data_IF_483964760817
#
_entry.id   IF_483964760817
#
_cell.length_a   1.000
_cell.length_b   1.000
_cell.length_c   1.000
_cell.angle_alpha   90.00
_cell.angle_beta   90.00
_cell.angle_gamma   90.00
#
_symmetry.space_group_name_H-M   'P 1'
#
loop_
_entity.id
_entity.type
_entity.pdbx_description
1 polymer ?
#
# COMPACT_ATOMS: atom_id res chain seq x y z
N UNK A 1 -45.35 53.11 10.60
CA UNK A 1 -43.92 53.24 10.74
C UNK A 1 -43.14 52.31 11.91
N UNK A 2 -43.26 52.30 13.19
CA UNK A 2 -43.20 51.05 14.13
C UNK A 2 -43.57 49.70 13.97
N UNK A 3 -44.46 49.51 13.41
CA UNK A 3 -44.99 47.82 12.85
C UNK A 3 -43.85 47.35 11.47
N UNK A 4 -43.90 48.42 10.78
CA UNK A 4 -42.73 48.18 9.53
C UNK A 4 -41.54 48.09 9.71
N UNK A 5 -41.26 48.65 10.74
CA UNK A 5 -39.64 48.56 10.89
C UNK A 5 -39.27 47.09 11.81
N UNK A 6 -40.62 46.58 12.79
CA UNK A 6 -40.63 45.41 13.27
C UNK A 6 -40.27 44.48 12.50
N UNK A 7 -41.19 44.45 11.25
CA UNK A 7 -41.44 43.45 10.00
C UNK A 7 -39.98 42.80 9.28
N UNK A 8 -38.97 44.47 9.25
CA UNK A 8 -37.70 44.37 8.90
C UNK A 8 -36.91 43.95 9.33
N UNK A 9 -37.04 44.24 10.77
CA UNK A 9 -35.94 43.28 11.82
C UNK A 9 -36.33 41.93 11.80
N UNK A 10 -37.37 41.29 11.52
CA UNK A 10 -37.75 39.81 12.16
C UNK A 10 -37.37 39.24 10.78
N UNK A 11 -37.60 40.10 9.44
CA UNK A 11 -37.01 39.27 8.05
C UNK A 11 -35.27 39.28 8.46
N UNK A 12 -34.84 40.54 8.63
CA UNK A 12 -33.25 40.49 8.42
C UNK A 12 -33.15 39.30 9.92
N UNK A 13 -33.25 38.83 11.35
CA UNK A 13 -33.43 37.89 11.60
C UNK A 13 -33.39 35.97 11.08
N UNK A 14 -34.52 36.34 10.05
CA UNK A 14 -34.72 34.75 9.71
C UNK A 14 -33.47 34.54 8.53
N UNK A 15 -33.09 36.09 8.30
CA UNK A 15 -31.86 35.09 7.59
C UNK A 15 -30.64 35.15 7.96
N UNK A 16 -30.07 35.42 8.93
CA UNK A 16 -29.05 35.03 9.64
C UNK A 16 -29.41 33.49 9.78
N UNK A 17 -30.36 33.00 10.09
CA UNK A 17 -30.47 31.50 10.54
C UNK A 17 -30.23 30.89 9.59
N UNK A 18 -29.82 30.96 8.35
CA UNK A 18 -29.82 29.99 7.10
C UNK A 18 -28.39 30.08 7.14
N UNK A 19 -27.00 30.75 7.64
CA UNK A 19 -25.97 30.73 7.45
C UNK A 19 -25.36 29.86 7.89
N UNK A 20 -26.07 29.26 8.69
CA UNK A 20 -25.49 27.87 9.82
C UNK A 20 -25.51 26.53 9.39
N UNK A 21 -25.93 25.91 7.82
CA UNK A 21 -25.59 24.95 7.12
C UNK A 21 -24.52 24.31 7.31
N UNK A 22 -24.20 23.94 8.38
CA UNK A 22 -22.65 22.80 8.52
C UNK A 22 -22.88 22.13 7.50
N UNK A 23 -22.35 22.44 6.38
CA UNK A 23 -21.90 21.12 5.50
C UNK A 23 -21.66 19.95 6.45
N UNK A 24 -22.41 18.84 6.24
CA UNK A 24 -22.13 17.06 6.83
C UNK A 24 -20.93 17.56 6.39
N UNK A 25 -19.92 17.18 7.46
CA UNK A 25 -18.30 16.84 7.09
C UNK A 25 -18.15 15.62 5.76
N UNK A 26 -17.94 15.20 5.17
CA UNK A 26 -18.32 14.35 3.82
C UNK A 26 -16.78 13.38 4.54
N UNK A 27 -17.39 12.70 5.48
CA UNK A 27 -16.35 11.28 5.74
C UNK A 27 -16.01 10.49 4.86
N UNK A 28 -14.73 10.58 4.72
CA UNK A 28 -13.67 9.91 3.81
C UNK A 28 -13.23 8.45 4.07
N UNK A 29 -13.83 7.32 3.84
CA UNK A 29 -13.42 6.05 3.93
C UNK A 29 -12.08 5.90 3.00
N UNK A 30 -10.76 5.42 4.53
CA UNK A 30 -9.97 4.84 3.82
C UNK A 30 -9.72 3.20 3.85
N UNK A 31 -9.60 1.81 2.79
CA UNK A 31 -9.20 0.67 3.44
C UNK A 31 -7.96 0.57 3.32
N UNK A 32 -7.63 -0.48 4.27
CA UNK A 32 -6.39 -0.86 4.32
C UNK A 32 -6.42 -2.12 3.68
N UNK A 33 -5.33 -2.70 2.89
CA UNK A 33 -5.08 -4.03 2.69
C UNK A 33 -4.93 -5.30 3.33
N UNK A 34 -4.36 -4.99 4.25
CA UNK A 34 -4.03 -5.78 5.33
C UNK A 34 -4.39 -5.42 6.92
N UNK A 35 -4.18 -6.06 7.90
CA UNK A 35 -4.20 -6.06 9.27
C UNK A 35 -3.48 -4.60 9.35
N UNK A 36 -3.73 -3.86 10.35
CA UNK A 36 -2.71 -2.73 10.93
C UNK A 36 -0.96 -3.52 10.69
N UNK A 37 -0.35 -2.68 10.22
CA UNK A 37 1.38 -2.69 9.98
C UNK A 37 1.76 -1.33 9.95
N UNK A 38 3.17 -1.45 9.84
CA UNK A 38 4.11 -0.55 9.64
C UNK A 38 3.61 0.33 8.06
N UNK A 39 3.53 -0.03 6.98
CA UNK A 39 3.01 0.10 5.66
C UNK A 39 1.88 1.37 5.92
N UNK A 40 0.49 1.19 7.57
CA UNK A 40 -0.51 2.07 7.80
C UNK A 40 -0.33 3.42 8.25
N UNK A 41 1.56 3.59 9.03
CA UNK A 41 1.56 4.41 10.36
C UNK A 41 1.88 5.71 9.78
N UNK A 42 1.27 5.92 8.46
CA UNK A 42 0.90 7.72 7.97
C UNK A 42 -0.46 7.92 8.29
N UNK A 43 -1.44 7.18 7.67
CA UNK A 43 -2.57 7.93 8.41
C UNK A 43 -3.20 7.57 9.48
N UNK A 44 -2.63 6.85 10.48
CA UNK A 44 -2.68 6.15 11.96
C UNK A 44 -2.08 8.10 12.19
N UNK A 45 -0.99 8.43 11.70
CA UNK A 45 -0.28 9.69 12.38
C UNK A 45 -1.08 10.86 12.15
N UNK A 46 -1.55 10.73 10.72
CA UNK A 46 -1.61 12.46 10.17
C UNK A 46 -3.20 12.47 11.00
N UNK A 47 -3.98 11.14 11.52
CA UNK A 47 -5.19 11.41 12.39
C UNK A 47 -5.29 11.36 13.87
N UNK A 48 -4.23 11.26 14.56
CA UNK A 48 -3.71 11.67 15.81
C UNK A 48 -3.70 12.65 16.03
N UNK A 49 -2.53 12.93 14.99
CA UNK A 49 -2.01 14.77 14.59
C UNK A 49 -3.16 15.62 14.59
N UNK A 50 -4.64 14.67 14.52
CA UNK A 50 -5.42 15.70 13.55
C UNK A 50 -5.88 16.96 12.51
N UNK A 51 -4.46 16.23 11.45
CA UNK A 51 -4.13 16.57 10.71
C UNK A 51 -5.22 16.83 9.26
N UNK A 52 -6.30 15.80 9.43
CA UNK A 52 -7.35 15.78 8.46
C UNK A 52 -8.69 16.47 9.26
N UNK A 53 -8.68 16.97 10.51
CA UNK A 53 -9.77 17.55 11.12
C UNK A 53 -9.31 19.15 10.85
N UNK A 54 -7.59 19.32 10.55
CA UNK A 54 -7.12 20.92 10.34
C UNK A 54 -7.70 21.16 8.58
N UNK A 55 -7.94 20.40 7.29
CA UNK A 55 -8.18 20.28 6.32
C UNK A 55 -9.65 20.00 6.32
N UNK A 56 -10.56 19.85 7.19
CA UNK A 56 -11.66 19.89 7.77
C UNK A 56 -12.58 18.46 6.95
N UNK A 57 -11.83 17.66 7.21
CA UNK A 57 -12.08 16.34 6.64
C UNK A 57 -12.25 15.31 8.01
N UNK A 58 -13.07 14.31 8.50
CA UNK A 58 -13.48 13.44 9.11
C UNK A 58 -13.07 12.03 7.77
N UNK A 59 -11.83 11.31 8.84
CA UNK A 59 -11.56 10.14 8.10
C UNK A 59 -11.77 8.95 8.88
N UNK A 60 -12.58 7.80 8.36
CA UNK A 60 -12.82 6.54 8.67
C UNK A 60 -11.59 5.79 8.31
N UNK A 61 -11.28 4.52 8.82
CA UNK A 61 -10.13 3.84 8.64
C UNK A 61 -10.83 2.30 8.79
N UNK A 62 -10.73 1.72 7.89
CA UNK A 62 -11.44 0.15 8.16
C UNK A 62 -10.27 -1.13 7.57
N UNK A 63 -10.66 -2.32 7.78
CA UNK A 63 -10.25 -3.39 7.21
C UNK A 63 -10.26 -3.83 5.94
N UNK A 64 -9.84 -4.26 5.50
CA UNK A 64 -10.10 -4.92 4.23
C UNK A 64 -10.90 -5.70 3.97
N UNK A 65 -12.32 -6.04 3.20
CA UNK A 65 -13.47 -7.20 2.76
C UNK A 65 -12.29 -8.10 2.59
N UNK A 66 -13.07 -9.62 2.78
CA UNK A 66 -12.78 -10.79 2.09
C UNK A 66 -12.67 -10.66 0.15
N UNK A 67 -13.34 -9.72 -0.30
CA UNK A 67 -12.89 -8.86 -1.78
C UNK A 67 -12.17 -8.25 -2.18
N UNK A 68 -11.26 -7.79 -1.66
CA UNK A 68 -10.35 -6.77 -1.63
C UNK A 68 -11.02 -5.51 -1.28
N UNK A 69 -9.35 -4.19 -1.15
CA UNK A 69 -9.87 -2.78 -0.88
C UNK A 69 -9.87 -2.59 -2.05
N UNK A 70 -9.26 -2.25 -2.80
CA UNK A 70 -10.03 -1.76 -4.68
C UNK A 70 -11.21 -2.07 -4.73
N UNK A 71 -12.13 -3.22 -4.57
CA UNK A 71 -13.01 -2.98 -4.97
C UNK A 71 -14.22 -2.11 -4.09
N UNK A 72 -14.02 -2.08 -3.10
CA UNK A 72 -14.93 -0.86 -2.20
C UNK A 72 -14.48 0.49 -2.89
N UNK A 73 -13.35 0.59 -3.56
CA UNK A 73 -12.80 1.93 -4.32
C UNK A 73 -13.82 1.70 -5.31
N UNK A 74 -13.62 1.42 -6.25
CA UNK A 74 -14.19 1.10 -7.55
C UNK A 74 -15.98 1.08 -7.54
N UNK A 75 -16.64 0.46 -6.46
CA UNK A 75 -17.98 0.41 -6.54
C UNK A 75 -18.36 2.30 -6.03
N UNK A 76 -17.40 2.60 -5.66
CA UNK A 76 -17.93 4.04 -4.92
C UNK A 76 -18.53 4.08 -3.18
N UNK A 77 -18.01 2.88 -2.55
CA UNK A 77 -18.68 2.60 -1.25
C UNK A 77 -16.95 3.32 -0.34
N UNK A 78 -16.16 3.35 -0.92
CA UNK A 78 -14.95 4.16 -0.22
C UNK A 78 -14.19 4.83 -1.24
N UNK A 79 -13.58 5.86 -0.81
CA UNK A 79 -12.82 6.59 -1.49
C UNK A 79 -11.49 6.51 -1.65
N UNK A 80 -10.75 6.03 -0.60
CA UNK A 80 -8.95 5.45 -0.96
C UNK A 80 -9.40 4.33 -0.56
N UNK A 81 -8.29 3.35 -0.94
CA UNK A 81 -7.31 2.02 -0.28
C UNK A 81 -6.29 1.80 -0.97
N UNK A 82 -5.66 0.80 0.01
CA UNK A 82 -4.23 1.08 -0.09
C UNK A 82 -4.44 -0.50 -1.02
N UNK A 83 -3.36 -0.84 -1.73
CA UNK A 83 -3.49 -2.02 -2.59
C UNK A 83 -2.02 -2.13 -3.11
N UNK A 84 -1.53 -2.91 -4.21
CA UNK A 84 -0.50 -2.95 -4.82
C UNK A 84 -0.74 -2.92 -6.51
N UNK A 85 0.28 -2.23 -7.12
CA UNK A 85 0.57 -2.03 -8.45
C UNK A 85 0.66 -3.44 -9.54
N UNK A 86 0.80 -4.50 -8.63
CA UNK A 86 0.11 -6.14 -9.47
C UNK A 86 -0.78 -6.11 -9.61
N UNK A 87 -1.58 -5.96 -8.24
CA UNK A 87 -3.02 -6.63 -7.66
C UNK A 87 -3.76 -5.60 -8.79
N UNK A 88 -3.86 -4.39 -9.04
CA UNK A 88 -4.74 -3.55 -9.54
C UNK A 88 -4.35 -3.82 -11.38
N UNK A 89 -3.59 -4.03 -11.90
CA UNK A 89 -2.77 -4.48 -13.32
C UNK A 89 -4.03 -5.00 -14.10
N UNK A 90 -4.84 -6.43 -13.43
CA UNK A 90 -5.37 -6.85 -14.29
C UNK A 90 -7.11 -6.45 -14.28
N UNK A 91 -6.87 -5.33 -13.59
CA UNK A 91 -8.36 -4.71 -12.76
C UNK A 91 -8.59 -3.17 -13.65
N UNK A 92 -7.28 -2.62 -14.35
CA UNK A 92 -7.39 -1.39 -15.07
C UNK A 92 -7.78 -1.97 -16.62
N UNK A 93 -7.98 -3.06 -16.83
CA UNK A 93 -8.27 -3.34 -18.42
C UNK A 93 -9.39 -4.02 -18.82
N UNK A 94 -9.82 -4.50 -19.86
CA UNK A 94 -10.52 -5.96 -20.26
C UNK A 94 -11.81 -5.03 -20.50
N UNK A 95 -13.04 -6.33 -20.12
CA UNK A 95 -14.51 -5.54 -20.03
C UNK A 95 -14.77 -5.36 -18.64
N UNK A 96 -14.51 -5.81 -17.28
CA UNK A 96 -14.68 -5.58 -16.18
C UNK A 96 -13.61 -4.46 -15.40
N UNK A 97 -12.87 -3.72 -16.26
CA UNK A 97 -12.07 -2.44 -16.08
C UNK A 97 -12.57 -2.08 -14.90
N UNK A 98 -11.82 -1.86 -13.64
CA UNK A 98 -12.44 -0.89 -12.83
C UNK A 98 -11.78 0.74 -12.96
N UNK A 99 -12.34 1.56 -12.46
CA UNK A 99 -12.72 2.75 -12.59
C UNK A 99 -11.61 3.36 -11.23
N UNK A 100 -10.24 2.62 -11.60
CA UNK A 100 -9.19 3.10 -10.26
C UNK A 100 -8.03 3.47 -11.40
N UNK A 101 -7.61 5.09 -10.48
CA UNK A 101 -6.23 5.60 -10.53
C UNK A 101 -5.66 5.54 -9.13
N UNK A 102 -4.33 5.34 -9.34
CA UNK A 102 -3.22 5.48 -8.26
C UNK A 102 -2.83 6.80 -7.99
N UNK A 103 -3.03 7.23 -6.53
CA UNK A 103 -2.87 8.99 -6.45
C UNK A 103 -1.48 9.15 -5.68
N UNK A 104 -1.29 7.83 -4.51
CA UNK A 104 -0.06 7.63 -4.44
C UNK A 104 0.43 6.46 -3.99
N UNK A 105 2.36 6.45 -4.14
CA UNK A 105 3.38 5.55 -3.65
C UNK A 105 3.34 5.19 -2.27
N UNK A 106 2.75 4.23 -1.64
CA UNK A 106 3.49 4.64 0.39
C UNK A 106 4.89 3.79 0.20
N UNK A 107 5.22 3.52 -0.87
CA UNK A 107 6.38 3.17 -0.35
C UNK A 107 7.57 3.56 -1.57
N UNK A 108 8.57 3.97 -1.70
CA UNK A 108 9.45 4.27 -3.31
C UNK A 108 9.67 3.03 -3.48
N UNK A 109 10.48 2.08 -3.11
CA UNK A 109 10.82 0.78 -3.57
C UNK A 109 10.09 -0.50 -3.51
N UNK A 110 9.97 -1.44 -4.03
CA UNK A 110 9.68 -2.59 -3.78
C UNK A 110 10.58 -3.44 -2.81
N UNK A 111 10.33 -3.74 -1.40
CA UNK A 111 10.91 -4.32 -0.49
C UNK A 111 10.64 -5.84 -0.32
N UNK A 112 10.24 -6.74 -1.60
CA UNK A 112 9.70 -8.20 -1.68
C UNK A 112 10.68 -8.78 -2.30
N UNK A 113 10.60 -9.91 -2.26
CA UNK A 113 11.93 -10.95 -1.76
C UNK A 113 11.45 -12.15 -1.67
N UNK A 114 12.06 -13.07 -1.56
CA UNK A 114 12.27 -14.05 -0.99
C UNK A 114 13.34 -14.63 0.32
N UNK A 115 12.33 -15.43 1.30
CA UNK A 115 13.09 -15.44 2.47
C UNK A 115 13.35 -17.35 2.63
N UNK A 116 14.70 -17.50 3.25
CA UNK A 116 14.73 -18.47 3.90
C UNK A 116 15.71 -19.20 4.88
N UNK A 117 15.77 -20.14 5.67
CA UNK A 117 16.65 -20.20 6.49
C UNK A 117 18.17 -20.06 5.81
N UNK A 118 18.80 -19.37 7.19
CA UNK A 118 20.12 -19.35 6.21
C UNK A 118 21.04 -20.51 6.53
N UNK A 119 21.82 -20.45 5.36
CA UNK A 119 23.14 -21.10 5.16
C UNK A 119 22.23 -22.48 4.73
N UNK A 120 21.01 -22.84 4.00
CA UNK A 120 20.32 -23.44 3.48
C UNK A 120 21.02 -23.52 1.87
N UNK A 121 21.74 -22.30 1.29
CA UNK A 121 22.07 -22.45 -0.01
C UNK A 121 21.06 -21.68 -1.03
N UNK A 122 20.16 -20.81 -0.07
CA UNK A 122 18.66 -20.28 -1.00
C UNK A 122 19.26 -18.49 -0.90
N UNK A 123 20.19 -18.44 -0.47
CA UNK A 123 21.33 -16.94 -0.60
C UNK A 123 20.78 -16.17 -1.70
N UNK A 124 20.54 -16.67 -2.83
CA UNK A 124 20.64 -16.24 -4.15
C UNK A 124 19.45 -16.68 -5.06
N UNK A 125 18.67 -16.24 -6.08
CA UNK A 125 17.59 -16.91 -6.68
C UNK A 125 17.89 -18.49 -7.40
N UNK A 126 18.94 -18.82 -7.66
CA UNK A 126 19.23 -20.02 -8.25
C UNK A 126 19.40 -21.20 -6.90
N UNK A 127 19.55 -20.73 -6.05
CA UNK A 127 19.63 -21.48 -4.83
C UNK A 127 18.46 -22.20 -4.41
N UNK A 128 17.14 -21.54 -4.91
CA UNK A 128 15.42 -22.25 -5.35
C UNK A 128 15.80 -23.36 -5.98
N UNK A 129 16.82 -24.25 -6.53
CA UNK A 129 16.69 -25.33 -7.33
C UNK A 129 16.67 -26.42 -6.53
N UNK A 130 15.84 -27.08 -6.59
CA UNK A 130 16.03 -28.19 -5.51
C UNK A 130 14.82 -28.29 -4.13
N UNK A 131 14.49 -26.96 -3.88
CA UNK A 131 13.94 -26.38 -2.87
C UNK A 131 12.34 -25.71 -3.19
N UNK A 132 11.44 -26.25 -1.98
CA UNK A 132 9.90 -26.15 -1.46
C UNK A 132 9.78 -24.68 -1.61
N UNK A 133 9.15 -24.49 -2.32
CA UNK A 133 8.44 -23.11 -2.10
C UNK A 133 7.13 -22.74 -2.11
N UNK A 134 6.65 -22.20 -0.96
CA UNK A 134 5.40 -21.80 -0.68
C UNK A 134 4.58 -20.82 -1.92
N UNK A 135 3.88 -21.40 -2.82
CA UNK A 135 3.41 -20.41 -3.93
C UNK A 135 1.86 -20.59 -3.35
N UNK A 136 1.43 -19.10 -3.93
CA UNK A 136 -0.04 -18.95 -4.03
C UNK A 136 -0.41 -19.25 -5.56
N UNK A 137 0.15 -19.87 -6.36
CA UNK A 137 0.19 -20.19 -7.55
C UNK A 137 -0.42 -18.83 -8.89
N UNK A 138 -0.47 -17.97 -8.65
CA UNK A 138 -0.66 -16.45 -9.60
C UNK A 138 0.21 -16.67 -10.75
N UNK A 139 0.24 -16.46 -11.70
CA UNK A 139 0.68 -16.30 -13.32
C UNK A 139 2.01 -15.13 -13.23
N UNK A 140 1.65 -13.97 -12.27
CA UNK A 140 2.83 -13.28 -12.24
C UNK A 140 3.96 -13.49 -10.91
N UNK A 141 3.53 -13.91 -10.24
CA UNK A 141 4.50 -14.47 -8.97
C UNK A 141 5.02 -15.63 -9.79
N UNK A 142 4.69 -16.59 -10.43
CA UNK A 142 5.78 -17.62 -11.03
C UNK A 142 6.65 -16.98 -12.40
N UNK A 143 6.34 -15.93 -13.01
CA UNK A 143 6.82 -15.12 -13.61
C UNK A 143 7.87 -14.44 -12.92
N UNK A 144 7.50 -13.66 -12.04
CA UNK A 144 8.89 -12.86 -11.37
C UNK A 144 9.77 -13.84 -10.66
N UNK A 145 9.92 -15.03 -10.20
CA UNK A 145 10.28 -15.82 -9.69
C UNK A 145 11.30 -16.66 -10.47
N UNK A 146 10.91 -16.78 -11.89
CA UNK A 146 11.53 -17.32 -13.28
C UNK A 146 12.20 -16.01 -13.73
N UNK A 147 11.86 -15.06 -13.71
CA UNK A 147 13.17 -13.98 -14.12
C UNK A 147 14.12 -13.51 -13.61
N UNK A 148 14.00 -13.77 -11.76
CA UNK A 148 15.15 -13.32 -10.89
C UNK A 148 16.03 -14.62 -11.22
N UNK A 149 15.42 -16.03 -11.30
CA UNK A 149 16.24 -17.45 -11.32
C UNK A 149 17.08 -17.04 -12.93
N UNK A 150 16.32 -16.48 -14.12
CA UNK A 150 16.84 -16.64 -15.04
C UNK A 150 18.24 -15.65 -14.92
N UNK A 151 18.04 -14.44 -14.35
CA UNK A 151 18.57 -13.31 -14.61
C UNK A 151 20.16 -14.34 -13.08
N UNK A 152 19.85 -15.22 -12.32
CA UNK A 152 21.06 -15.77 -11.57
C UNK A 152 21.36 -16.81 -11.83
N UNK A 153 21.25 -17.67 -13.51
CA UNK A 153 21.28 -18.97 -14.01
C UNK A 153 20.73 -19.63 -13.52
N UNK A 154 19.56 -19.49 -12.89
CA UNK A 154 19.02 -21.02 -12.16
C UNK A 154 17.66 -21.40 -13.14
N UNK A 155 17.02 -22.42 -12.94
CA UNK A 155 16.29 -23.11 -13.85
C UNK A 155 14.81 -23.17 -12.94
N UNK A 156 13.70 -22.38 -13.03
CA UNK A 156 13.04 -22.34 -12.12
C UNK A 156 11.63 -23.78 -12.05
N UNK A 157 11.90 -24.99 -13.33
CA UNK A 157 11.51 -25.93 -13.70
C UNK A 157 11.73 -27.32 -12.50
N UNK A 158 13.29 -26.19 -11.84
CA UNK A 158 13.08 -27.45 -11.10
C UNK A 158 13.27 -26.99 -9.48
N UNK A 159 12.01 -25.57 -8.94
CA UNK A 159 11.78 -25.66 -7.98
C UNK A 159 10.47 -26.32 -7.72
N UNK A 160 10.62 -27.00 -6.58
CA UNK A 160 9.40 -27.72 -5.70
C UNK A 160 8.40 -26.55 -5.41
N UNK A 161 7.34 -26.38 -6.33
CA UNK A 161 5.88 -25.29 -5.83
C UNK A 161 4.82 -26.62 -4.78
N UNK A 162 4.97 -25.77 -3.46
CA UNK A 162 3.99 -25.95 -2.30
C UNK A 162 3.19 -24.78 -2.67
N UNK A 163 1.55 -25.57 -3.27
CA UNK A 163 0.55 -24.34 -2.63
C UNK A 163 0.34 -23.95 -1.52
N UNK A 164 0.42 -23.36 -1.01
CA UNK A 164 0.42 -22.83 0.94
C UNK A 164 -0.24 -21.25 0.79
N UNK A 165 -0.67 -20.75 1.66
CA UNK A 165 -1.30 -19.52 2.15
C UNK A 165 -0.52 -19.32 3.89
N UNK A 166 0.70 -19.19 3.11
CA UNK A 166 1.15 -18.25 4.58
C UNK A 166 1.11 -17.43 4.94
N UNK A 167 0.57 -17.28 6.12
CA UNK A 167 0.19 -16.39 6.97
C UNK A 167 0.97 -15.98 8.40
N UNK A 168 2.12 -16.58 8.94
CA UNK A 168 2.97 -17.13 9.85
C UNK A 168 3.98 -17.58 8.86
N UNK A 169 5.15 -16.86 8.83
CA UNK A 169 6.73 -16.80 7.59
C UNK A 169 7.34 -17.52 9.00
N UNK A 170 7.63 -17.67 10.00
CA UNK A 170 8.28 -17.26 10.76
C UNK A 170 7.85 -18.74 11.29
N UNK A 171 6.75 -19.55 11.89
CA UNK A 171 6.02 -20.62 11.86
C UNK A 171 6.49 -21.86 10.82
N UNK A 172 6.52 -21.28 9.19
CA UNK A 172 6.28 -21.76 8.08
C UNK A 172 7.69 -22.62 8.02
N UNK A 173 8.69 -21.48 8.38
CA UNK A 173 10.03 -21.85 8.15
C UNK A 173 10.71 -22.60 9.09
N UNK A 174 10.35 -22.29 10.21
CA UNK A 174 10.53 -23.10 11.28
C UNK A 174 10.16 -24.66 11.40
N UNK A 175 9.14 -24.83 10.99
CA UNK A 175 8.03 -26.50 11.10
C UNK A 175 8.97 -27.00 10.04
N UNK A 176 9.22 -26.31 8.95
CA UNK A 176 10.54 -27.21 7.67
C UNK A 176 9.22 -27.56 6.71
N UNK A 177 7.79 -26.96 6.49
CA UNK A 177 6.80 -27.35 5.82
C UNK A 177 7.41 -27.16 4.20
N UNK A 178 7.60 -25.51 4.27
CA UNK A 178 8.52 -25.21 2.81
C UNK A 178 9.93 -24.92 3.19
N UNK A 179 10.86 -24.58 2.49
CA UNK A 179 12.10 -23.94 2.26
C UNK A 179 12.53 -22.32 2.26
N UNK A 180 11.23 -21.66 1.14
CA UNK A 180 11.52 -20.45 0.94
C UNK A 180 9.80 -20.08 0.52
N UNK A 181 9.94 -18.75 0.96
CA UNK A 181 8.75 -17.92 1.02
C UNK A 181 9.22 -16.36 0.36
N UNK A 182 8.11 -16.23 -0.50
CA UNK A 182 8.25 -14.73 -0.90
C UNK A 182 7.52 -13.64 -0.04
N UNK A 183 7.89 -13.26 0.81
CA UNK A 183 7.89 -11.48 1.36
C UNK A 183 8.40 -10.43 1.12
N UNK A 184 7.82 -9.44 2.09
CA UNK A 184 7.98 -8.17 2.41
C UNK A 184 8.74 -8.08 3.51
N UNK A 185 9.92 -7.44 2.65
CA UNK A 185 11.41 -7.55 4.46
C UNK A 185 10.94 -6.66 5.27
N UNK A 186 10.29 -5.42 4.89
CA UNK A 186 10.20 -4.50 6.18
C UNK A 186 8.97 -5.12 7.21
N UNK A 187 8.49 -6.54 7.26
CA UNK A 187 7.62 -7.03 8.33
C UNK A 187 8.00 -8.16 7.96
N UNK A 188 7.87 -9.10 7.26
CA UNK A 188 8.20 -10.73 7.47
C UNK A 188 9.58 -10.82 7.55
N UNK A 189 10.70 -10.48 6.87
CA UNK A 189 11.86 -10.04 7.02
C UNK A 189 12.50 -9.91 8.47
N UNK A 190 11.51 -8.97 9.02
CA UNK A 190 12.34 -8.12 10.17
C UNK A 190 11.60 -9.17 11.59
N UNK A 191 10.09 -9.57 11.44
CA UNK A 191 9.61 -10.65 12.21
C UNK A 191 10.54 -11.57 12.61
N UNK A 192 11.10 -12.22 11.45
CA UNK A 192 12.13 -13.82 11.54
C UNK A 192 13.08 -13.19 12.23
N UNK A 193 14.19 -11.98 12.08
CA UNK A 193 14.73 -11.54 13.31
C UNK A 193 14.85 -11.40 14.42
N UNK A 194 13.38 -10.77 14.72
CA UNK A 194 12.82 -10.28 16.14
C UNK A 194 12.69 -12.09 16.90
N UNK A 195 11.87 -13.05 15.80
CA UNK A 195 12.29 -14.12 16.56
C UNK A 195 13.29 -15.18 16.53
N UNK A 196 14.65 -14.71 16.45
CA UNK A 196 15.64 -14.79 16.29
C UNK A 196 16.00 -16.19 15.40
N UNK A 197 15.12 -16.28 14.34
CA UNK A 197 15.42 -17.09 13.31
C UNK A 197 16.54 -16.32 12.04
N UNK A 198 17.55 -17.33 12.12
CA UNK A 198 18.82 -16.75 11.21
C UNK A 198 17.85 -16.85 9.60
N UNK A 199 18.23 -16.24 8.75
CA UNK A 199 17.56 -15.88 7.70
C UNK A 199 18.74 -15.63 6.27
N UNK A 200 18.25 -16.33 5.34
CA UNK A 200 18.78 -15.77 3.75
C UNK A 200 17.49 -15.13 3.48
N UNK A 201 17.93 -13.87 2.07
CA UNK A 201 17.32 -13.11 2.23
C UNK A 201 17.55 -12.79 0.49
N UNK A 202 16.97 -12.25 -0.42
CA UNK A 202 16.87 -11.46 -1.44
C UNK A 202 15.98 -10.70 -2.21
N UNK A 203 16.53 -9.72 -2.52
CA UNK A 203 15.39 -8.40 -2.72
C UNK A 203 15.09 -9.10 -4.63
N UNK A 204 14.27 -8.72 -5.17
CA UNK A 204 13.89 -9.22 -6.75
C UNK A 204 14.41 -8.25 -7.43
N UNK A 205 14.89 -6.56 -6.83
CA UNK A 205 15.07 -5.36 -7.76
C UNK A 205 16.33 -5.61 -8.07
N UNK A 206 16.99 -6.67 -7.07
CA UNK A 206 18.77 -6.56 -6.97
C UNK A 206 18.79 -7.42 -8.17
N UNK A 207 17.98 -8.33 -8.88
CA UNK A 207 18.12 -9.09 -9.84
C UNK A 207 17.75 -8.62 -11.41
N UNK A 208 16.98 -7.77 -11.18
CA UNK A 208 16.42 -7.21 -12.33
C UNK A 208 15.15 -6.08 -11.83
N UNK A 209 15.65 -4.82 -12.71
CA UNK A 209 15.09 -3.77 -11.87
C UNK A 209 13.59 -3.16 -11.65
N UNK A 210 13.07 -3.83 -13.48
CA UNK A 210 11.82 -3.56 -13.64
C UNK A 210 10.99 -4.30 -12.33
N UNK A 211 11.58 -5.26 -11.49
CA UNK A 211 10.59 -5.82 -10.42
C UNK A 211 10.73 -4.79 -9.28
N UNK A 212 11.15 -3.47 -9.33
CA UNK A 212 11.23 -2.30 -8.26
C UNK A 212 9.88 -2.03 -8.49
N UNK A 213 8.59 -2.02 -9.19
CA UNK A 213 7.20 -1.76 -9.29
C UNK A 213 6.96 -1.25 -7.40
N UNK A 214 5.56 -0.39 -7.96
CA UNK A 214 5.25 0.11 -6.69
C UNK A 214 4.07 -0.78 -5.46
N UNK A 215 4.47 -0.86 -4.42
CA UNK A 215 4.06 -1.87 -3.35
C UNK A 215 4.06 -1.48 -1.83
N UNK A 216 3.22 -0.86 -1.37
CA UNK A 216 1.91 -0.60 -1.29
C UNK A 216 1.74 0.78 -1.72
N UNK A 217 0.60 0.97 -2.80
CA UNK A 217 0.23 1.92 -3.81
C UNK A 217 -1.47 2.28 -2.84
N UNK A 218 -1.74 3.80 -3.26
CA UNK A 218 -3.53 4.33 -2.81
C UNK A 218 -3.82 4.24 -4.10
N UNK A 219 -5.34 3.48 -4.20
CA UNK A 219 -6.14 3.97 -5.20
C UNK A 219 -7.02 4.92 -4.89
N UNK A 220 -8.18 5.23 -5.77
CA UNK A 220 -8.98 5.96 -5.72
C UNK A 220 -10.03 5.81 -7.05
N UNK A 221 -10.97 6.18 -7.16
CA UNK A 221 -12.43 6.09 -8.12
C UNK A 221 -11.92 7.46 -8.68
N UNK A 222 -12.17 7.34 -10.20
CA UNK A 222 -11.67 7.63 -11.28
C UNK A 222 -12.94 9.16 -11.32
N UNK A 223 -14.69 8.70 -11.09
CA UNK A 223 -15.41 9.37 -10.75
C UNK A 223 -15.30 10.43 -9.88
N UNK A 224 -15.03 9.65 -8.58
CA UNK A 224 -15.17 10.57 -7.05
C UNK A 224 -13.60 11.48 -7.30
N UNK A 225 -13.04 11.18 -7.63
CA UNK A 225 -11.44 12.26 -8.24
C UNK A 225 -12.10 13.36 -8.97
N UNK A 226 -12.67 13.05 -10.18
CA UNK A 226 -12.96 14.11 -10.84
C UNK A 226 -13.81 15.22 -10.72
N UNK A 227 -14.49 14.82 -9.28
CA UNK A 227 -16.06 15.35 -8.94
C UNK A 227 -15.71 15.35 -7.50
N UNK A 228 -14.52 15.49 -6.75
CA UNK A 228 -14.00 16.04 -5.31
C UNK A 228 -12.46 16.64 -5.65
N UNK A 229 -11.77 17.04 -6.46
CA UNK A 229 -10.45 17.02 -6.90
C UNK A 229 -10.07 17.82 -5.46
N UNK A 230 -10.81 19.09 -5.14
CA UNK A 230 -9.92 20.10 -3.59
C UNK A 230 -10.03 19.08 -2.66
N UNK A 231 -11.14 17.93 -2.55
CA UNK A 231 -11.15 17.09 -1.63
C UNK A 231 -9.92 16.22 -1.45
N UNK A 232 -9.50 15.23 -2.25
CA UNK A 232 -8.29 14.49 -2.75
C UNK A 232 -7.23 15.47 -2.32
N UNK A 233 -7.00 16.54 -3.12
CA UNK A 233 -5.50 17.18 -2.57
C UNK A 233 -5.54 17.46 -1.35
N UNK A 234 -6.80 17.87 -0.66
CA UNK A 234 -6.81 17.85 1.14
C UNK A 234 -6.42 16.98 1.69
N UNK A 235 -7.24 15.80 1.41
CA UNK A 235 -6.97 14.46 1.85
C UNK A 235 -5.05 14.30 1.87
N UNK A 236 -4.79 13.74 0.45
CA UNK A 236 -3.43 13.69 0.58
C UNK A 236 -2.24 14.74 0.84
N UNK A 237 -2.75 15.55 1.03
CA UNK A 237 -1.70 16.72 1.86
C UNK A 237 -1.64 16.44 3.45
N UNK A 238 -2.80 16.43 3.79
CA UNK A 238 -2.78 15.90 5.22
C UNK A 238 -1.93 14.10 5.67
N UNK A 239 -2.04 13.62 4.64
CA UNK A 239 -1.77 12.25 5.03
C UNK A 239 -0.47 11.86 4.50
N UNK A 240 0.42 13.04 3.45
CA UNK A 240 2.04 12.80 2.96
C UNK A 240 2.65 13.48 4.72
N UNK A 241 2.11 14.55 4.72
CA UNK A 241 2.32 15.03 6.67
C UNK A 241 2.46 13.90 7.37
N UNK A 242 1.76 12.44 7.40
CA UNK A 242 1.49 11.52 8.07
C UNK A 242 2.68 10.57 7.94
N UNK A 243 2.99 10.55 6.35
CA UNK A 243 4.08 9.56 6.09
C UNK A 243 5.45 10.39 6.63
N UNK A 244 5.78 11.75 6.15
CA UNK A 244 6.99 12.42 6.09
C UNK A 244 7.73 12.60 7.60
N UNK A 245 6.55 12.52 8.43
CA UNK A 245 6.37 12.63 9.85
C UNK A 245 7.14 11.33 10.31
N UNK A 246 6.09 9.95 9.65
CA UNK A 246 6.84 8.84 10.44
C UNK A 246 7.82 8.57 9.81
N UNK A 247 8.39 9.00 9.45
CA UNK A 247 10.39 9.07 8.31
C UNK A 247 10.48 9.75 9.42
N UNK A 248 10.59 11.13 9.54
CA UNK A 248 12.03 11.68 10.79
C UNK A 248 11.31 11.39 12.16
N UNK A 249 10.29 10.53 12.64
CA UNK A 249 10.37 10.03 14.10
C UNK A 249 9.51 8.93 13.82
N UNK A 250 10.42 7.66 13.61
CA UNK A 250 9.70 6.18 13.60
C UNK A 250 9.79 5.91 14.90
N UNK A 251 9.82 6.26 15.86
CA UNK A 251 9.82 5.90 17.26
C UNK A 251 8.56 6.13 18.03
N UNK A 252 8.11 7.36 17.25
CA UNK A 252 6.91 8.40 18.16
C UNK A 252 6.26 8.03 17.19
N UNK A 253 6.43 7.53 15.88
CA UNK A 253 4.85 7.24 14.47
C UNK A 253 4.87 5.42 15.17
N UNK A 254 5.81 4.92 15.46
CA UNK A 254 5.64 3.03 15.66
C UNK A 254 4.37 3.48 17.22
N UNK A 255 4.56 4.28 18.07
CA UNK A 255 3.61 4.60 19.39
C UNK A 255 2.30 4.96 19.21
N UNK A 256 2.61 5.75 17.91
CA UNK A 256 1.20 6.14 17.38
C UNK A 256 0.44 4.85 16.49
N UNK A 257 1.08 4.44 16.21
CA UNK A 257 0.21 2.61 15.59
C UNK A 257 0.00 2.07 16.47
N UNK A 258 0.70 1.78 17.35
CA UNK A 258 0.71 0.77 18.27
C UNK A 258 -0.74 1.08 19.61
N UNK A 259 -0.70 2.68 19.43
CA UNK A 259 -1.89 3.28 20.05
C UNK A 259 -3.66 3.12 19.26
N UNK A 260 -3.54 3.05 18.21
CA UNK A 260 -4.20 3.04 16.97
C UNK A 260 -4.99 1.48 16.96
N UNK A 261 -3.71 0.76 17.10
CA UNK A 261 -3.71 -1.20 16.89
C UNK A 261 -3.43 -1.46 17.97
N UNK A 262 -4.11 -1.42 18.94
CA UNK A 262 -3.99 -2.21 20.72
C UNK A 262 -3.55 -3.48 20.27
N UNK A 263 -3.65 -4.25 19.36
CA UNK A 263 -3.46 -5.66 19.16
C UNK A 263 -1.67 -5.84 18.54
N UNK A 264 -1.10 -5.12 17.65
CA UNK A 264 0.49 -4.87 17.57
C UNK A 264 1.11 -4.80 18.86
N UNK A 265 0.97 -4.07 20.04
CA UNK A 265 1.48 -4.01 21.39
C UNK A 265 2.01 -5.69 21.44
N UNK A 266 1.24 -6.53 21.66
CA UNK A 266 2.39 -7.42 21.92
C UNK A 266 3.65 -8.07 21.13
N UNK A 267 2.97 -7.46 20.37
CA UNK A 267 4.61 -7.58 19.09
C UNK A 267 5.52 -5.91 18.69
N UNK A 268 5.58 -5.41 19.53
CA UNK A 268 6.06 -3.78 19.88
C UNK A 268 7.92 -3.62 19.02
N UNK A 269 8.29 -4.75 19.77
CA UNK A 269 10.02 -4.86 19.04
C UNK A 269 10.09 -4.97 17.30
N UNK A 270 9.22 -5.86 16.74
CA UNK A 270 8.65 -5.95 15.51
C UNK A 270 8.49 -4.64 14.97
N UNK A 271 7.42 -4.30 15.65
CA UNK A 271 6.88 -2.69 15.28
C UNK A 271 7.81 -1.84 14.92
N UNK A 272 8.34 -1.52 16.27
CA UNK A 272 9.39 -0.85 16.33
C UNK A 272 10.94 -0.63 15.00
N UNK A 273 11.04 -1.80 15.39
CA UNK A 273 12.13 -1.93 14.10
C UNK A 273 11.96 -1.85 12.58
N UNK A 274 10.68 -2.50 12.44
CA UNK A 274 9.79 -2.65 11.17
C UNK A 274 9.89 -0.68 10.48
N UNK A 275 9.42 -0.36 11.71
CA UNK A 275 8.75 1.43 11.40
C UNK A 275 10.82 2.27 11.14
N UNK A 276 11.44 1.52 11.77
CA UNK A 276 12.64 1.81 11.61
C UNK A 276 13.11 1.85 10.36
N UNK A 277 12.90 0.10 9.58
CA UNK A 277 13.19 0.35 8.42
C UNK A 277 12.85 1.29 7.39
N UNK A 278 11.37 0.78 7.62
CA UNK A 278 10.36 1.43 6.79
C UNK A 278 10.62 2.96 6.20
N UNK A 279 10.99 3.84 7.59
CA UNK A 279 11.33 5.38 7.59
C UNK A 279 12.18 5.57 6.50
N UNK A 280 12.98 5.20 6.22
CA UNK A 280 14.14 5.39 4.92
C UNK A 280 13.27 4.86 3.07
N UNK A 281 12.08 3.68 3.71
CA UNK A 281 11.88 3.57 2.04
C UNK A 281 10.24 4.39 1.90
N UNK A 282 9.84 5.44 3.21
CA UNK A 282 8.30 5.91 2.72
C UNK A 282 8.95 7.00 1.19
N UNK A 283 9.96 7.90 1.30
CA UNK A 283 10.73 8.81 0.53
C UNK A 283 11.48 8.48 -0.42
N UNK A 284 12.42 7.67 -0.03
CA UNK A 284 13.44 7.20 -0.53
C UNK A 284 14.49 8.76 -1.32
N UNK A 285 14.34 8.07 -2.52
CA UNK A 285 15.22 8.74 -3.56
C UNK A 285 14.10 9.55 -4.44
N UNK A 286 13.19 10.21 -3.95
CA UNK A 286 11.72 10.63 -4.42
C UNK A 286 11.96 12.27 -3.87
N UNK A 287 11.34 12.60 -5.02
CA UNK A 287 11.48 14.46 -3.99
C UNK A 287 10.14 14.44 -3.08
N UNK A 288 9.17 13.88 -3.15
CA UNK A 288 8.47 14.01 -2.16
C UNK A 288 7.59 12.81 -1.68
N UNK A 289 7.01 12.40 -0.62
CA UNK A 289 5.94 11.11 -0.22
C UNK A 289 4.75 11.31 -1.46
N UNK A 290 4.60 9.97 -1.90
CA UNK A 290 3.74 9.54 -2.56
C UNK A 290 4.07 9.57 -4.10
N UNK A 291 5.17 9.97 -4.59
CA UNK A 291 5.50 10.69 -5.91
C UNK A 291 5.74 9.26 -7.03
N UNK A 292 4.97 8.96 -8.25
CA UNK A 292 5.42 7.65 -8.81
C UNK A 292 5.94 8.59 -10.36
N UNK A 293 7.02 7.53 -10.67
CA UNK A 293 7.49 7.68 -11.33
C UNK A 293 7.40 7.31 -12.70
N UNK A 294 6.62 7.80 -13.99
CA UNK A 294 6.41 7.24 -14.88
C UNK A 294 6.98 6.27 -15.72
N UNK A 295 8.16 6.00 -15.82
CA UNK A 295 9.28 5.39 -16.11
C UNK A 295 9.23 3.82 -15.56
N UNK A 296 9.47 4.01 -14.19
CA UNK A 296 9.16 3.05 -13.42
C UNK A 296 7.59 2.65 -13.24
N UNK A 297 6.91 3.00 -12.87
CA UNK A 297 5.42 2.76 -13.18
C UNK A 297 4.96 1.80 -14.28
N UNK A 298 5.47 2.84 -15.70
CA UNK A 298 4.97 1.93 -17.09
C UNK A 298 5.85 0.82 -17.46
N UNK A 299 7.30 0.65 -17.05
CA UNK A 299 8.15 -0.31 -17.16
C UNK A 299 7.43 -1.24 -16.90
N UNK A 300 7.10 -1.82 -15.26
CA UNK A 300 6.36 -2.75 -15.06
C UNK A 300 4.96 -3.50 -15.39
N UNK A 301 4.53 -2.43 -16.28
CA UNK A 301 3.11 -2.84 -16.90
C UNK A 301 3.87 -3.14 -18.72
N UNK A 302 4.36 -2.58 -18.85
CA UNK A 302 5.48 -3.19 -20.11
C UNK A 302 5.95 -5.09 -19.79
N UNK A 303 6.45 -4.91 -18.79
CA UNK A 303 6.84 -6.35 -18.50
C UNK A 303 5.88 -7.37 -18.20
N UNK A 304 4.42 -7.03 -17.27
CA UNK A 304 3.47 -7.91 -17.85
C UNK A 304 3.15 -8.00 -18.95
N UNK A 305 3.11 -7.17 -19.34
CA UNK A 305 2.62 -7.38 -21.22
C UNK A 305 3.78 -8.58 -22.06
N UNK A 306 4.70 -8.37 -21.81
CA UNK A 306 6.01 -8.79 -22.93
C UNK A 306 5.53 -10.03 -22.28
N UNK A 307 5.61 -10.64 -21.09
CA UNK A 307 5.63 -11.87 -20.12
C UNK A 307 3.98 -12.51 -20.77
N UNK A 308 2.78 -12.28 -21.14
CA UNK A 308 1.73 -12.49 -21.58
C UNK A 308 0.65 -12.61 -20.02
N UNK A 309 1.09 -11.98 -19.45
CA UNK A 309 0.65 -11.84 -18.45
C UNK A 309 -0.61 -11.47 -17.86
N UNK A 310 -1.29 -10.63 -19.22
CA UNK A 310 -2.26 -9.21 -19.59
C UNK A 310 -2.85 -9.96 -20.26
N UNK A 311 -4.51 -10.26 -20.33
CA UNK A 311 -5.16 -10.51 -21.12
C UNK A 311 -5.58 -9.65 -22.60
N UNK A 312 -5.65 -8.21 -21.77
CA UNK A 312 -5.78 -6.95 -22.62
C UNK A 312 -4.64 -5.90 -22.33
N UNK A 313 -3.61 -5.85 -23.14
CA UNK A 313 -2.23 -5.36 -22.92
C UNK A 313 -2.63 -3.50 -22.23
N UNK A 314 -1.92 -3.54 -21.29
CA UNK A 314 -1.92 -2.11 -20.18
C UNK A 314 -1.14 -1.21 -21.32
N UNK A 315 -1.71 0.04 -21.19
CA UNK A 315 -1.11 1.20 -21.55
C UNK A 315 0.08 1.58 -20.68
N UNK A 316 1.86 2.03 -20.91
CA UNK A 316 1.99 2.30 -20.04
C UNK A 316 2.22 3.46 -19.02
N UNK A 317 1.54 4.48 -19.75
CA UNK A 317 1.56 5.62 -18.89
C UNK A 317 -0.67 5.78 -17.90
N UNK A 318 -0.97 4.79 -18.08
CA UNK A 318 -2.57 4.25 -17.65
C UNK A 318 -2.47 4.38 -16.57
N UNK A 319 -3.44 4.60 -15.25
CA UNK A 319 -3.98 3.95 -13.98
C UNK A 319 -2.71 4.62 -12.88
N UNK A 320 -2.40 5.70 -12.76
CA UNK A 320 -1.81 6.87 -11.97
C UNK A 320 -1.84 8.39 -12.46
N UNK A 321 -1.75 9.04 -11.63
CA UNK A 321 -1.34 10.76 -11.62
C UNK A 321 -0.86 10.98 -10.31
N UNK A 322 0.06 11.86 -10.20
CA UNK A 322 0.85 13.00 -9.15
C UNK A 322 -0.05 13.84 -8.95
N UNK A 323 -1.13 14.39 -9.72
CA UNK A 323 -1.94 15.78 -9.73
C UNK A 323 -2.51 16.09 -8.38
N UNK A 324 -3.01 15.14 -7.70
CA UNK A 324 -3.46 15.13 -6.09
C UNK A 324 -2.58 15.57 -5.08
N UNK A 325 -1.50 15.70 -5.31
CA UNK A 325 -0.19 15.41 -4.19
C UNK A 325 0.44 16.65 -4.56
N UNK A 326 0.79 16.79 -2.87
CA UNK A 326 1.32 18.39 -2.20
C UNK A 326 2.12 19.12 -3.09
#
# INVERSE_FOLDING_TARGET
MKKVLALILALAMLLTLTACGGKEEETITFVLDWPPNTNHTGIYVALQKGWFEEAGLKVDVVQPPEGGSALLVASGKAQFAVTAQDSIAPALTGENAMPLTTVAAILQHNTSGIVSPAGEGMDTPKGLEGHRYATWDSPVEKATIRQVMAADGGDFDKVELIPSTVTDEVSALKSGDVDAIWIFYGWAGIACEVAGLPIDYFDFADFDPVLDFYTPIIVSNNDWLASNPETAKAFLAALSRGYEYAAENPKEAADILMEAAPELKSNAELVYRSQEYLAGEYIADAARWGEIDPDRWGGYFTWLNDNGLMETPLDPGMGFTNEYLP
#
